data_IF_269560386448
#
_entry.id   IF_269560386448
#
_cell.length_a   1.000
_cell.length_b   1.000
_cell.length_c   1.000
_cell.angle_alpha   90.00
_cell.angle_beta   90.00
_cell.angle_gamma   90.00
#
_symmetry.space_group_name_H-M   'P 1'
#
loop_
_entity.id
_entity.type
_entity.pdbx_description
1 polymer ?
#
# COMPACT_ATOMS: atom_id res chain seq x y z
N UNK A 1 -49.82 -36.02 -21.65
CA UNK A 1 -51.01 -35.50 -22.10
C UNK A 1 -50.68 -33.77 -23.08
N UNK A 2 -50.03 -33.93 -24.39
CA UNK A 2 -50.67 -32.77 -25.74
C UNK A 2 -50.12 -31.79 -25.27
N UNK A 3 -49.70 -30.77 -26.29
CA UNK A 3 -49.55 -30.73 -27.49
C UNK A 3 -48.82 -29.84 -27.97
N UNK A 4 -47.77 -30.29 -29.10
CA UNK A 4 -46.98 -29.53 -29.88
C UNK A 4 -48.16 -28.68 -31.05
N UNK A 5 -47.27 -27.06 -31.32
CA UNK A 5 -47.08 -26.80 -32.66
C UNK A 5 -46.74 -26.26 -33.66
N UNK A 6 -46.76 -25.72 -34.17
CA UNK A 6 -44.86 -24.35 -35.07
C UNK A 6 -45.31 -24.31 -36.57
N UNK A 7 -44.78 -22.96 -36.67
CA UNK A 7 -44.98 -22.52 -37.75
C UNK A 7 -43.87 -21.50 -37.98
N UNK A 8 -42.88 -21.42 -38.80
CA UNK A 8 -42.61 -21.67 -40.35
C UNK A 8 -42.75 -20.02 -40.95
N UNK A 9 -41.74 -19.95 -41.34
CA UNK A 9 -41.45 -19.02 -42.82
C UNK A 9 -41.79 -17.59 -42.55
N UNK A 10 -40.59 -16.38 -43.57
CA UNK A 10 -40.40 -16.12 -44.70
C UNK A 10 -39.32 -15.67 -44.87
N UNK A 11 -38.50 -15.79 -45.72
CA UNK A 11 -37.39 -15.15 -46.47
C UNK A 11 -37.70 -13.76 -47.25
N UNK A 12 -36.90 -12.99 -47.23
CA UNK A 12 -37.18 -11.81 -47.98
C UNK A 12 -35.54 -11.19 -48.61
N UNK A 13 -35.02 -11.45 -49.78
CA UNK A 13 -33.43 -10.80 -50.12
C UNK A 13 -34.09 -9.78 -50.56
N UNK A 14 -33.31 -8.54 -50.46
CA UNK A 14 -33.04 -7.60 -50.92
C UNK A 14 -31.78 -7.17 -51.69
N UNK A 15 -31.53 -7.09 -52.68
CA UNK A 15 -30.24 -7.04 -53.49
C UNK A 15 -30.33 -5.68 -53.56
N UNK A 16 -29.93 -4.36 -53.17
CA UNK A 16 -29.51 -3.51 -53.18
C UNK A 16 -28.31 -3.03 -54.23
N UNK A 17 -27.82 -2.44 -55.33
CA UNK A 17 -26.65 -2.05 -55.44
C UNK A 17 -26.15 -0.97 -55.40
N UNK A 18 -25.13 -0.58 -54.63
CA UNK A 18 -24.62 0.48 -54.26
C UNK A 18 -23.11 1.02 -55.38
N UNK A 19 -23.30 1.93 -56.41
CA UNK A 19 -22.51 2.13 -57.76
C UNK A 19 -21.48 2.95 -56.24
N UNK A 20 -19.86 2.48 -56.56
CA UNK A 20 -18.62 3.19 -56.33
C UNK A 20 -18.48 4.22 -56.86
N UNK A 21 -18.26 5.34 -55.96
CA UNK A 21 -18.25 6.59 -56.32
C UNK A 21 -16.81 7.18 -55.65
N UNK A 22 -15.95 7.14 -56.33
CA UNK A 22 -14.68 7.04 -56.20
C UNK A 22 -14.36 9.16 -55.73
N UNK A 23 -14.28 8.99 -54.77
CA UNK A 23 -14.22 10.31 -53.66
C UNK A 23 -12.72 10.54 -53.19
N UNK A 24 -11.86 11.95 -53.94
CA UNK A 24 -10.73 11.94 -53.71
C UNK A 24 -10.28 12.06 -52.30
N UNK A 25 -9.34 11.35 -52.10
CA UNK A 25 -8.30 11.19 -50.59
C UNK A 25 -7.81 12.56 -50.43
N UNK A 26 -8.21 13.43 -49.73
CA UNK A 26 -7.59 14.21 -49.04
C UNK A 26 -6.75 13.96 -48.20
N UNK A 27 -5.26 14.28 -48.40
CA UNK A 27 -4.10 13.35 -47.06
C UNK A 27 -4.78 14.72 -46.16
N UNK A 28 -5.36 14.23 -44.83
CA UNK A 28 -5.30 15.12 -43.15
C UNK A 28 -3.61 15.20 -43.31
N UNK A 29 -3.74 16.41 -42.81
CA UNK A 29 -2.25 16.36 -41.67
C UNK A 29 -2.17 15.65 -40.69
N UNK A 30 -1.23 15.31 -39.82
CA UNK A 30 -1.39 14.42 -38.62
C UNK A 30 -1.40 15.73 -37.49
N UNK A 31 -2.67 15.32 -36.66
CA UNK A 31 -3.13 16.15 -35.82
C UNK A 31 -1.70 15.73 -34.42
N UNK A 32 -1.79 17.34 -34.04
CA UNK A 32 -0.84 16.89 -33.16
C UNK A 32 -1.04 16.10 -31.91
N UNK A 33 -0.18 15.11 -31.58
CA UNK A 33 -0.89 14.28 -30.14
C UNK A 33 -0.58 15.37 -28.97
N UNK A 34 -1.58 15.26 -28.19
CA UNK A 34 -2.39 15.72 -27.36
C UNK A 34 -1.61 15.13 -26.36
N UNK A 35 -0.48 16.24 -25.51
CA UNK A 35 0.64 16.38 -24.88
C UNK A 35 0.27 15.44 -23.33
N UNK A 36 -1.36 16.06 -23.23
CA UNK A 36 -1.74 14.91 -21.89
C UNK A 36 -1.98 13.57 -22.14
N UNK A 37 -2.65 13.02 -23.42
CA UNK A 37 -2.61 11.41 -23.54
C UNK A 37 -1.08 10.70 -23.32
N UNK A 38 0.20 11.51 -23.51
CA UNK A 38 1.44 10.83 -23.60
C UNK A 38 1.70 10.86 -22.01
N UNK A 39 1.43 11.73 -21.79
CA UNK A 39 1.55 12.22 -20.01
C UNK A 39 1.27 10.92 -19.17
N UNK A 40 -0.24 10.59 -19.69
CA UNK A 40 -1.06 9.33 -19.10
C UNK A 40 -0.49 8.08 -19.65
N UNK A 41 -0.06 8.04 -20.68
CA UNK A 41 0.60 6.99 -21.24
C UNK A 41 1.85 6.67 -20.28
N UNK A 42 2.43 7.72 -19.96
CA UNK A 42 3.91 7.95 -19.37
C UNK A 42 3.99 7.38 -18.26
N UNK A 43 2.77 7.68 -17.49
CA UNK A 43 2.35 7.52 -15.81
C UNK A 43 2.27 6.03 -15.73
N UNK A 44 1.08 5.51 -16.20
CA UNK A 44 0.08 4.39 -16.67
C UNK A 44 1.47 3.11 -16.70
N UNK A 45 2.39 3.54 -17.67
CA UNK A 45 3.81 3.03 -18.56
C UNK A 45 4.83 2.74 -17.13
N UNK A 46 5.18 3.60 -15.90
CA UNK A 46 6.05 3.40 -14.96
C UNK A 46 5.31 2.61 -14.17
N UNK A 47 3.66 2.62 -13.52
CA UNK A 47 2.92 1.68 -12.58
C UNK A 47 3.65 0.12 -13.13
N UNK A 48 3.96 -0.32 -14.63
CA UNK A 48 3.82 -1.58 -15.03
C UNK A 48 5.33 -2.10 -14.81
N UNK A 49 6.27 -1.76 -14.22
CA UNK A 49 7.63 -2.29 -13.87
C UNK A 49 7.81 -1.66 -12.79
N UNK A 50 7.52 -2.00 -11.58
CA UNK A 50 8.15 -1.90 -10.32
C UNK A 50 9.07 -2.71 -10.25
N UNK A 51 10.33 -3.55 -10.20
CA UNK A 51 11.22 -4.28 -9.69
C UNK A 51 10.89 -5.19 -8.35
N UNK A 52 9.88 -5.86 -8.60
CA UNK A 52 10.24 -5.95 -7.03
C UNK A 52 11.01 -6.74 -6.33
N UNK A 53 12.15 -7.13 -6.76
CA UNK A 53 13.37 -7.54 -6.28
C UNK A 53 14.77 -6.51 -6.08
N UNK A 54 14.55 -5.15 -6.00
CA UNK A 54 15.22 -4.49 -5.91
C UNK A 54 15.74 -3.98 -4.07
N UNK A 55 14.52 -4.70 -3.62
CA UNK A 55 14.95 -5.05 -1.81
C UNK A 55 15.84 -6.41 -1.57
N UNK A 56 16.07 -7.46 -2.68
CA UNK A 56 16.29 -8.76 -2.17
C UNK A 56 17.65 -8.57 -1.59
N UNK A 57 18.37 -7.74 -1.80
CA UNK A 57 19.85 -7.15 -0.89
C UNK A 57 19.55 -7.22 1.07
N UNK A 58 18.58 -5.92 1.00
CA UNK A 58 17.91 -5.47 2.10
C UNK A 58 17.49 -6.24 3.15
N UNK A 59 16.70 -7.20 2.17
CA UNK A 59 15.96 -8.35 3.08
C UNK A 59 16.65 -9.36 3.38
N UNK A 60 17.74 -9.85 2.87
CA UNK A 60 18.96 -11.07 2.47
C UNK A 60 19.66 -10.08 4.16
N UNK A 61 20.00 -9.34 4.22
CA UNK A 61 20.72 -8.23 5.40
C UNK A 61 19.61 -8.88 6.96
N UNK A 62 18.62 -8.81 6.70
CA UNK A 62 17.96 -9.18 8.08
C UNK A 62 17.98 -10.58 8.08
N UNK A 63 17.87 -11.99 7.13
CA UNK A 63 18.79 -13.36 7.50
C UNK A 63 19.84 -13.32 7.70
N UNK A 64 20.95 -12.84 7.21
CA UNK A 64 22.34 -12.50 7.88
C UNK A 64 22.03 -12.16 9.35
N UNK A 65 21.43 -11.40 9.40
CA UNK A 65 21.32 -10.80 10.91
C UNK A 65 20.74 -11.93 12.09
N UNK A 66 19.36 -12.43 11.68
CA UNK A 66 19.09 -13.16 12.08
C UNK A 66 19.76 -14.90 12.41
N UNK A 67 20.35 -14.99 11.54
CA UNK A 67 21.84 -16.43 11.67
C UNK A 67 22.49 -16.27 12.70
N UNK A 68 22.69 -15.10 13.57
CA UNK A 68 23.62 -14.42 14.47
C UNK A 68 22.95 -14.16 15.56
N UNK A 69 21.54 -13.67 15.42
CA UNK A 69 20.80 -13.39 16.89
C UNK A 69 19.40 -13.85 16.25
N UNK A 70 18.56 -15.32 16.77
CA UNK A 70 17.54 -15.70 16.21
C UNK A 70 16.45 -14.89 17.23
N UNK A 71 15.51 -13.81 16.17
CA UNK A 71 14.41 -13.86 17.15
C UNK A 71 13.38 -14.78 17.56
N UNK A 72 13.40 -14.49 18.71
CA UNK A 72 12.20 -15.50 19.84
C UNK A 72 11.06 -15.76 18.78
N UNK A 73 10.43 -16.63 19.21
CA UNK A 73 8.97 -17.31 18.79
C UNK A 73 8.12 -16.50 19.59
N UNK A 74 6.93 -16.21 17.88
CA UNK A 74 5.87 -15.37 18.73
C UNK A 74 6.16 -13.70 18.85
N UNK A 75 7.63 -13.06 18.18
CA UNK A 75 7.76 -11.91 18.30
C UNK A 75 6.69 -10.75 17.72
N UNK A 76 7.00 -9.85 18.00
CA UNK A 76 6.22 -8.78 17.16
C UNK A 76 6.93 -8.13 16.31
N UNK A 77 6.51 -8.53 15.22
CA UNK A 77 7.41 -7.87 13.93
C UNK A 77 6.83 -6.22 13.36
N UNK A 78 7.18 -5.54 13.14
CA UNK A 78 7.26 -4.13 12.72
C UNK A 78 7.85 -4.28 11.24
N UNK A 79 6.99 -4.12 10.75
CA UNK A 79 7.22 -4.49 8.48
C UNK A 79 7.08 -3.19 8.08
N UNK A 80 7.62 -3.00 6.81
CA UNK A 80 6.83 -1.77 6.36
C UNK A 80 7.92 -1.13 5.53
N UNK A 81 8.55 0.70 5.21
CA UNK A 81 8.93 1.22 4.93
C UNK A 81 10.12 2.09 5.45
N UNK A 82 10.63 3.12 4.72
CA UNK A 82 11.64 3.91 5.74
C UNK A 82 11.38 4.17 6.86
N UNK A 83 9.96 5.01 7.38
CA UNK A 83 9.58 5.30 8.57
C UNK A 83 10.33 3.93 9.59
N UNK A 84 9.89 2.68 9.59
CA UNK A 84 11.00 1.64 10.40
C UNK A 84 12.12 1.48 10.20
N UNK A 85 12.82 1.23 8.95
CA UNK A 85 14.03 1.08 9.13
C UNK A 85 14.57 2.50 9.35
N UNK A 86 14.41 3.62 9.29
CA UNK A 86 15.19 4.89 9.85
C UNK A 86 14.74 4.66 11.68
N UNK A 87 13.95 3.51 11.98
CA UNK A 87 13.62 3.95 13.78
C UNK A 87 14.40 3.19 13.97
N UNK A 88 15.90 3.76 14.68
CA UNK A 88 17.47 2.50 14.59
C UNK A 88 16.82 1.93 15.96
N UNK A 89 15.66 2.93 17.18
CA UNK A 89 15.54 2.45 18.38
C UNK A 89 14.63 1.61 18.99
N UNK A 90 13.77 1.05 17.35
CA UNK A 90 12.54 0.77 17.76
C UNK A 90 12.62 -0.57 18.57
N UNK A 91 13.74 -1.55 18.00
CA UNK A 91 13.42 -2.87 18.98
C UNK A 91 14.08 -2.99 20.29
N UNK A 92 14.59 -1.76 21.07
CA UNK A 92 14.66 -1.41 22.20
C UNK A 92 13.96 -0.73 23.14
N UNK A 93 12.89 0.00 22.18
CA UNK A 93 11.97 0.62 22.83
C UNK A 93 10.86 -0.36 23.07
N UNK A 94 10.22 -1.43 22.28
CA UNK A 94 9.57 -2.28 22.71
C UNK A 94 10.10 -3.74 22.63
N UNK A 95 11.43 -3.62 23.43
CA UNK A 95 11.91 -5.23 23.97
C UNK A 95 11.06 -5.86 24.40
N UNK A 96 10.54 -5.32 25.23
CA UNK A 96 9.32 -6.41 26.42
C UNK A 96 8.65 -6.50 25.31
N UNK A 97 8.07 -6.52 24.28
CA UNK A 97 7.29 -7.87 23.69
C UNK A 97 7.78 -8.03 22.09
N UNK A 98 9.05 -8.43 22.66
CA UNK A 98 9.71 -8.87 21.42
C UNK A 98 10.16 -8.36 20.35
N UNK A 99 10.04 -7.02 19.71
CA UNK A 99 10.00 -6.86 18.86
C UNK A 99 11.28 -6.95 17.88
N UNK A 100 11.16 -7.02 16.49
CA UNK A 100 11.96 -7.03 15.67
C UNK A 100 11.45 -6.09 14.01
N UNK A 101 12.79 -5.48 14.02
CA UNK A 101 12.38 -4.46 12.78
C UNK A 101 12.76 -5.01 11.59
N UNK A 102 11.90 -5.17 10.35
CA UNK A 102 11.90 -5.56 9.09
C UNK A 102 10.99 -4.29 7.70
N UNK A 103 11.90 -3.17 8.70
CA UNK A 103 11.54 -1.84 8.12
C UNK A 103 12.54 -2.20 6.45
N UNK A 104 11.94 -1.71 5.44
CA UNK A 104 12.89 -1.41 4.00
C UNK A 104 12.60 -0.26 3.55
N UNK A 105 13.58 0.61 3.55
CA UNK A 105 13.19 1.90 2.90
C UNK A 105 12.88 2.17 1.58
N UNK A 106 11.80 2.89 1.31
CA UNK A 106 10.99 3.19 -0.24
C UNK A 106 9.91 2.51 -0.26
N UNK A 107 10.13 1.40 0.42
CA UNK A 107 9.09 -0.15 0.20
C UNK A 107 7.52 0.09 0.05
N UNK A 108 6.96 0.03 -1.18
CA UNK A 108 5.57 -0.40 -1.21
C UNK A 108 4.82 -1.53 -0.92
N UNK A 109 3.05 -1.57 -0.45
CA UNK A 109 2.42 -2.49 0.23
C UNK A 109 2.79 -3.54 -0.71
N UNK A 110 2.55 -3.33 -1.99
CA UNK A 110 3.34 -4.56 -3.05
C UNK A 110 4.60 -5.41 -2.67
N UNK A 111 5.28 -4.71 -2.54
CA UNK A 111 7.00 -4.82 -2.24
C UNK A 111 6.76 -5.78 -0.60
N UNK A 112 6.15 -5.23 0.41
CA UNK A 112 6.08 -5.73 1.30
C UNK A 112 5.76 -6.97 1.30
N UNK A 113 4.28 -6.93 0.37
CA UNK A 113 3.25 -8.25 0.00
C UNK A 113 4.48 -9.81 -0.39
N UNK A 114 5.59 -9.08 -1.27
CA UNK A 114 6.45 -10.02 -2.49
C UNK A 114 7.07 -10.50 -1.70
N UNK A 115 8.06 -10.10 -0.30
CA UNK A 115 8.77 -10.24 0.55
C UNK A 115 8.12 -10.71 2.08
N UNK A 116 6.63 -10.91 2.14
CA UNK A 116 5.96 -11.50 3.19
C UNK A 116 6.33 -12.56 4.06
N UNK A 117 6.77 -13.53 3.05
CA UNK A 117 7.44 -15.23 3.54
C UNK A 117 8.79 -14.81 4.70
N UNK A 118 8.95 -13.74 4.07
CA UNK A 118 10.56 -13.90 4.73
C UNK A 118 11.05 -12.59 5.37
N UNK A 119 9.90 -11.99 5.46
CA UNK A 119 9.85 -10.85 6.56
C UNK A 119 9.12 -10.57 7.64
N UNK A 120 8.07 -11.65 7.07
CA UNK A 120 6.88 -11.55 8.49
C UNK A 120 6.70 -13.53 8.78
N UNK A 121 5.96 -13.79 7.71
CA UNK A 121 5.77 -15.23 7.97
C UNK A 121 6.35 -16.23 8.63
N UNK A 122 8.05 -16.41 8.13
CA UNK A 122 9.08 -17.18 8.31
C UNK A 122 9.11 -17.10 10.32
N UNK A 123 8.87 -16.08 11.15
CA UNK A 123 8.93 -15.96 12.06
C UNK A 123 7.50 -16.09 12.57
N UNK A 124 6.41 -16.41 12.79
CA UNK A 124 4.96 -16.68 13.04
C UNK A 124 4.76 -15.72 13.59
N UNK A 125 4.77 -14.68 13.94
CA UNK A 125 4.49 -13.46 14.80
C UNK A 125 3.41 -13.47 16.02
N UNK A 126 3.36 -13.43 17.12
CA UNK A 126 2.08 -13.09 17.67
C UNK A 126 1.50 -12.00 17.23
N UNK A 127 2.13 -10.93 17.08
CA UNK A 127 1.68 -9.22 16.46
C UNK A 127 2.59 -8.66 14.76
N UNK A 128 2.29 -8.85 14.19
CA UNK A 128 2.21 -7.10 12.64
C UNK A 128 2.21 -5.91 12.96
N UNK A 129 3.12 -4.58 13.43
CA UNK A 129 2.69 -3.72 12.71
C UNK A 129 2.93 -3.60 11.94
N UNK A 130 2.64 -2.57 10.69
CA UNK A 130 2.34 -2.40 9.54
C UNK A 130 2.17 -0.97 9.46
N UNK A 131 3.44 -0.48 8.56
CA UNK A 131 3.66 0.78 8.16
C UNK A 131 4.16 0.71 6.70
N UNK A 132 3.33 0.89 5.64
CA UNK A 132 3.90 1.04 4.57
C UNK A 132 2.25 1.75 3.97
N UNK A 133 2.55 2.14 2.17
CA UNK A 133 1.40 2.89 1.97
C UNK A 133 1.47 3.89 1.52
N UNK A 134 2.93 4.87 2.47
CA UNK A 134 2.84 6.14 1.93
C UNK A 134 3.65 6.48 1.13
N UNK A 135 4.44 5.59 0.05
CA UNK A 135 5.38 5.87 -0.85
C UNK A 135 4.74 5.69 -2.08
N UNK A 136 3.53 4.54 -2.05
CA UNK A 136 2.47 3.78 -2.81
C UNK A 136 1.94 5.05 -3.74
N UNK A 137 1.06 5.90 -2.23
CA UNK A 137 0.92 7.68 -2.67
C UNK A 137 2.01 8.31 -3.10
N UNK A 138 2.80 8.58 -2.46
CA UNK A 138 3.64 9.68 -2.88
C UNK A 138 4.64 9.94 -3.81
N UNK A 139 4.96 8.41 -4.58
CA UNK A 139 6.04 8.18 -5.43
C UNK A 139 5.30 7.43 -6.47
N UNK A 140 4.43 6.59 -6.28
CA UNK A 140 3.40 6.10 -7.66
C UNK A 140 1.85 6.95 -7.83
N UNK A 141 2.23 7.82 -7.28
CA UNK A 141 0.12 8.41 -7.28
C UNK A 141 -0.48 7.41 -7.05
N UNK A 142 -0.43 6.11 -6.39
CA UNK A 142 -2.02 5.46 -6.50
C UNK A 142 -2.77 5.99 -5.33
N UNK A 143 -4.10 5.53 -5.23
CA UNK A 143 -5.20 6.38 -4.91
C UNK A 143 -5.01 5.68 -3.08
N UNK A 144 -5.79 6.49 -2.29
CA UNK A 144 -5.85 5.87 -1.08
C UNK A 144 -6.61 4.57 -1.39
N UNK A 145 -8.10 4.39 -1.65
CA UNK A 145 -8.42 2.95 -2.03
C UNK A 145 -7.22 1.62 -2.60
N UNK A 146 -6.56 2.10 -3.65
CA UNK A 146 -5.80 1.22 -3.97
C UNK A 146 -4.59 0.68 -2.85
N UNK A 147 -4.16 1.34 -1.61
CA UNK A 147 -3.91 1.35 -0.73
C UNK A 147 -4.51 0.73 -0.06
N UNK A 148 -5.90 0.72 0.06
CA UNK A 148 -6.48 -0.05 1.12
C UNK A 148 -6.59 -1.30 1.01
N UNK A 149 -6.87 -1.81 -0.21
CA UNK A 149 -7.08 -2.67 -1.67
C UNK A 149 -5.84 -3.92 -1.20
N UNK A 150 -4.52 -2.69 -1.39
CA UNK A 150 -3.06 -3.77 -0.96
C UNK A 150 -3.09 -4.15 0.64
N UNK A 151 -3.69 -3.52 1.51
CA UNK A 151 -3.08 -3.54 2.44
C UNK A 151 -3.96 -5.10 3.14
N UNK A 152 -5.39 -4.89 2.52
CA UNK A 152 -6.59 -6.02 2.82
C UNK A 152 -5.71 -7.13 1.96
N UNK A 153 -5.05 -7.68 0.72
CA UNK A 153 -4.04 -8.84 0.61
C UNK A 153 -3.24 -9.38 1.42
N UNK A 154 -2.46 -7.96 1.69
CA UNK A 154 -1.39 -8.43 2.48
C UNK A 154 -2.49 -9.03 3.99
N UNK A 155 -3.33 -8.60 4.07
CA UNK A 155 -3.74 -9.47 5.65
C UNK A 155 -4.51 -10.45 5.07
N UNK A 156 -5.28 -10.61 3.67
CA UNK A 156 -5.60 -12.26 3.82
C UNK A 156 -4.18 -13.43 3.18
N UNK A 157 -2.89 -12.84 3.08
CA UNK A 157 -1.85 -13.59 2.64
C UNK A 157 -1.27 -14.23 4.58
N UNK A 158 -1.03 -13.44 5.19
CA UNK A 158 -1.02 -13.23 6.56
C UNK A 158 -2.17 -14.59 7.42
N UNK A 159 -3.32 -13.83 7.02
CA UNK A 159 -4.49 -14.83 7.98
C UNK A 159 -4.30 -15.67 7.46
N UNK A 160 -4.15 -15.99 6.09
CA UNK A 160 -4.24 -17.17 5.37
C UNK A 160 -3.02 -18.75 5.86
N UNK A 161 -1.82 -17.95 6.57
CA UNK A 161 -1.05 -18.94 6.75
C UNK A 161 -0.98 -18.58 8.42
N UNK A 162 -1.58 -17.67 9.14
CA UNK A 162 -1.11 -17.47 10.33
C UNK A 162 -2.53 -16.99 11.01
N UNK A 163 -3.70 -18.01 11.37
CA UNK A 163 -4.92 -17.03 11.83
C UNK A 163 -5.44 -16.03 13.02
N UNK A 164 -3.88 -16.48 13.82
CA UNK A 164 -4.16 -16.16 15.07
C UNK A 164 -3.30 -14.82 15.21
N UNK A 165 -2.66 -14.37 14.32
CA UNK A 165 -2.00 -13.10 14.51
C UNK A 165 -2.67 -11.91 14.22
N UNK A 166 -2.22 -10.91 15.42
CA UNK A 166 -2.50 -9.85 15.02
C UNK A 166 -2.02 -9.01 14.65
N UNK A 167 -2.52 -8.18 13.23
CA UNK A 167 -2.45 -6.99 12.64
C UNK A 167 -2.71 -5.87 12.59
N UNK A 168 -1.49 -5.07 12.97
CA UNK A 168 -1.84 -3.63 13.75
C UNK A 168 -1.15 -3.02 12.19
N UNK A 169 -2.18 -2.15 11.86
CA UNK A 169 -1.97 -1.02 10.65
C UNK A 169 -1.70 0.66 11.68
N UNK A 170 -0.84 0.96 11.40
CA UNK A 170 -0.40 3.20 11.84
C UNK A 170 -1.06 3.82 10.64
N UNK A 171 -1.56 4.39 11.17
CA UNK A 171 -2.53 5.16 10.33
C UNK A 171 -1.34 6.10 9.35
N UNK A 172 -1.50 6.25 7.69
CA UNK A 172 -0.45 7.11 7.10
C UNK A 172 -0.61 8.41 7.66
N UNK A 173 0.69 8.86 8.07
CA UNK A 173 1.21 10.24 8.32
C UNK A 173 1.57 10.85 6.71
N UNK A 174 0.70 12.38 6.72
CA UNK A 174 1.20 12.84 5.87
C UNK A 174 2.52 13.62 6.39
N UNK A 175 3.73 13.83 5.45
CA UNK A 175 5.41 14.40 5.36
C UNK A 175 5.10 16.01 4.98
N UNK A 176 5.72 16.97 5.13
CA UNK A 176 5.66 17.88 4.80
C UNK A 176 5.68 17.86 3.47
N UNK A 177 7.13 17.21 2.99
CA UNK A 177 6.82 17.29 1.46
C UNK A 177 5.78 16.42 0.44
N UNK A 178 4.72 16.39 1.19
CA UNK A 178 3.67 15.19 0.38
C UNK A 178 2.33 15.88 0.93
N UNK A 179 2.37 17.47 1.43
CA UNK A 179 1.27 17.78 1.49
C UNK A 179 -0.01 17.54 0.49
N UNK A 180 0.35 17.63 -0.68
CA UNK A 180 -0.61 17.74 -2.25
C UNK A 180 -0.84 16.62 -2.15
N UNK A 181 -0.61 15.55 -1.39
CA UNK A 181 -1.39 14.30 -1.67
C UNK A 181 -2.34 13.85 0.04
N UNK A 182 -2.76 14.93 0.71
CA UNK A 182 -3.07 14.62 1.90
C UNK A 182 -5.10 14.38 1.53
N UNK A 183 -5.39 14.25 0.40
CA UNK A 183 -6.48 13.72 0.51
C UNK A 183 -6.42 12.05 0.16
N UNK A 184 -5.59 11.52 -0.59
CA UNK A 184 -5.53 10.06 -0.66
C UNK A 184 -5.03 9.85 0.64
N UNK A 185 -3.90 10.19 1.50
CA UNK A 185 -3.69 9.84 2.51
C UNK A 185 -4.71 9.30 3.33
N UNK A 186 -6.22 10.69 3.49
CA UNK A 186 -7.03 10.64 4.43
C UNK A 186 -7.70 10.00 4.24
N UNK A 187 -8.25 9.07 2.95
CA UNK A 187 -9.00 8.53 2.25
C UNK A 187 -8.90 6.83 2.53
N UNK A 188 -7.30 6.61 2.21
CA UNK A 188 -6.51 5.57 2.45
C UNK A 188 -6.84 5.32 4.03
N UNK A 189 -6.75 6.24 4.67
CA UNK A 189 -6.85 5.97 6.37
C UNK A 189 -8.13 5.25 6.68
N UNK A 190 -9.17 6.27 5.78
CA UNK A 190 -10.59 6.21 6.40
C UNK A 190 -11.21 4.55 5.96
N UNK A 191 -10.71 4.06 4.63
CA UNK A 191 -11.04 2.88 4.68
C UNK A 191 -10.37 1.74 5.16
N UNK A 192 -8.72 1.68 5.29
CA UNK A 192 -8.61 0.71 6.43
C UNK A 192 -9.13 1.12 7.34
N UNK A 193 -9.72 1.68 7.84
CA UNK A 193 -10.35 1.67 9.52
C UNK A 193 -11.17 1.51 9.45
N UNK A 194 -11.93 1.41 8.41
CA UNK A 194 -13.20 0.70 8.42
C UNK A 194 -13.19 -0.94 8.04
N UNK A 195 -12.25 -1.02 7.33
CA UNK A 195 -11.89 -2.41 7.21
C UNK A 195 -11.59 -3.14 8.62
N UNK A 196 -10.66 -2.57 9.64
CA UNK A 196 -9.64 -2.85 10.37
C UNK A 196 -11.26 -3.16 11.70
N UNK A 197 -12.44 -2.49 11.52
CA UNK A 197 -13.52 -2.31 12.65
C UNK A 197 -14.25 -3.60 11.61
N UNK A 198 -13.80 -4.10 10.97
CA UNK A 198 -14.79 -4.85 10.16
C UNK A 198 -14.31 -6.31 10.52
N UNK A 199 -12.98 -6.53 10.68
CA UNK A 199 -11.83 -7.65 10.55
C UNK A 199 -11.78 -8.35 11.29
N UNK A 200 -11.86 -9.69 12.44
CA UNK A 200 -11.25 -9.78 13.45
C UNK A 200 -9.68 -9.85 13.25
N UNK A 201 -9.01 -9.68 14.92
CA UNK A 201 -7.49 -9.36 14.75
C UNK A 201 -7.09 -8.39 13.63
N UNK A 202 -7.83 -7.21 13.45
CA UNK A 202 -7.12 -6.39 11.99
C UNK A 202 -7.59 -4.91 13.00
N UNK A 203 -6.16 -4.51 13.59
CA UNK A 203 -6.20 -3.26 14.17
C UNK A 203 -6.00 -1.83 13.66
N UNK A 204 -6.39 -0.76 13.54
CA UNK A 204 -6.30 0.37 13.43
C UNK A 204 -5.34 1.33 14.03
N UNK A 205 -4.09 1.99 14.41
CA UNK A 205 -3.40 2.58 15.28
C UNK A 205 -3.77 4.01 14.53
N UNK A 206 -4.13 5.06 15.20
CA UNK A 206 -4.49 6.33 14.73
C UNK A 206 -2.90 7.33 15.24
N UNK A 207 -2.03 7.48 14.81
CA UNK A 207 -1.11 8.22 15.06
C UNK A 207 -1.19 9.76 14.41
N UNK A 208 -2.11 10.23 13.64
CA UNK A 208 -2.31 11.38 13.01
C UNK A 208 -2.53 12.58 14.19
N UNK A 209 -3.29 12.19 15.18
CA UNK A 209 -3.86 13.29 16.22
C UNK A 209 -2.24 13.92 16.62
N UNK A 210 -1.47 13.04 17.42
CA UNK A 210 -0.11 13.33 17.66
C UNK A 210 0.96 14.21 16.62
N UNK A 211 0.72 14.13 15.66
CA UNK A 211 1.63 14.94 14.66
C UNK A 211 1.06 16.15 14.29
N UNK A 212 -0.18 16.86 14.67
CA UNK A 212 -0.66 17.65 14.59
C UNK A 212 -0.80 18.90 15.56
N UNK A 213 -0.76 19.99 15.62
CA UNK A 213 -1.07 21.08 16.33
C UNK A 213 -2.55 20.98 16.37
N UNK A 214 -3.26 21.75 17.52
CA UNK A 214 -4.76 22.04 17.88
C UNK A 214 -5.73 22.73 17.02
N UNK A 215 -4.73 23.76 16.05
CA UNK A 215 -5.57 24.08 14.94
C UNK A 215 -5.60 23.37 13.57
N UNK A 216 -5.04 21.25 13.67
CA UNK A 216 -4.87 21.09 12.86
C UNK A 216 -3.40 21.60 11.82
N UNK A 217 -2.53 22.26 11.77
CA UNK A 217 -1.41 21.88 11.60
C UNK A 217 -0.28 21.30 11.57
N UNK A 218 0.49 20.32 10.44
CA UNK A 218 1.15 19.58 10.82
C UNK A 218 2.73 20.26 11.50
N UNK A 219 3.20 19.01 12.81
CA UNK A 219 4.17 19.87 13.37
C UNK A 219 5.54 19.31 12.40
N UNK A 220 5.84 20.65 11.90
CA UNK A 220 7.36 19.89 11.13
C UNK A 220 8.43 19.99 11.58
N UNK A 221 8.47 20.01 12.94
CA UNK A 221 9.47 20.13 13.71
C UNK A 221 9.63 18.66 13.78
N UNK A 222 8.91 17.78 13.77
CA UNK A 222 8.98 16.39 13.95
C UNK A 222 9.88 15.63 12.94
N UNK A 223 10.03 16.47 11.81
CA UNK A 223 10.70 15.97 10.88
C UNK A 223 12.04 16.38 10.61
N UNK A 224 12.88 15.42 9.83
CA UNK A 224 14.10 15.83 9.75
C UNK A 224 14.32 16.83 8.10
N UNK A 225 15.53 17.20 8.30
CA UNK A 225 15.86 18.55 7.22
C UNK A 225 15.41 18.01 5.18
N UNK A 226 15.18 16.84 5.46
CA UNK A 226 14.34 16.42 4.23
C UNK A 226 12.92 16.34 3.93
N UNK A 227 12.49 16.61 5.14
CA UNK A 227 10.87 17.05 5.32
C UNK A 227 10.20 15.75 4.95
N UNK A 228 10.40 14.52 4.61
CA UNK A 228 9.80 13.68 5.23
C UNK A 228 9.74 12.60 6.06
N UNK A 229 10.75 12.43 6.15
CA UNK A 229 11.50 11.12 7.62
C UNK A 229 10.98 12.17 8.73
N UNK A 230 10.80 11.52 9.63
CA UNK A 230 10.56 12.23 11.00
C UNK A 230 11.99 11.77 12.13
N UNK A 231 11.88 12.44 12.82
CA UNK A 231 13.40 12.53 13.47
C UNK A 231 13.08 11.78 15.09
N UNK A 232 13.70 11.87 15.67
CA UNK A 232 13.39 11.75 17.28
C UNK A 232 12.40 12.00 17.79
N UNK A 233 12.17 13.04 17.94
CA UNK A 233 10.76 13.61 18.39
C UNK A 233 9.69 13.26 17.98
N UNK A 234 9.64 12.93 16.65
CA UNK A 234 8.22 12.40 15.86
C UNK A 234 8.31 10.54 16.15
N UNK A 235 9.19 9.61 16.35
CA UNK A 235 9.08 9.08 16.72
C UNK A 235 8.53 8.66 18.55
N UNK A 236 9.16 9.37 19.07
CA UNK A 236 8.37 9.93 20.84
C UNK A 236 7.31 9.90 20.97
N UNK A 237 6.45 10.51 19.87
CA UNK A 237 4.94 11.02 20.14
C UNK A 237 4.48 9.46 20.05
N UNK A 238 5.10 8.98 18.65
CA UNK A 238 4.84 7.30 18.32
C UNK A 238 4.26 6.42 19.12
N UNK A 239 5.51 6.09 19.97
CA UNK A 239 5.79 5.06 20.76
C UNK A 239 4.37 4.46 21.93
N UNK A 240 3.93 6.40 22.77
CA UNK A 240 2.93 5.74 23.37
C UNK A 240 1.58 5.44 23.10
N UNK A 241 1.48 5.74 21.52
CA UNK A 241 0.18 5.40 20.88
C UNK A 241 0.28 4.44 20.41
N UNK A 242 1.20 3.63 19.76
CA UNK A 242 1.51 2.39 20.02
C UNK A 242 1.78 1.28 20.92
N UNK A 243 1.78 1.56 22.00
CA UNK A 243 2.10 0.87 23.49
C UNK A 243 0.84 0.79 23.67
N UNK A 244 0.07 1.74 24.10
CA UNK A 244 -1.17 1.67 24.13
C UNK A 244 -1.99 0.29 23.06
N UNK A 245 -2.08 0.82 21.91
CA UNK A 245 -2.28 -0.14 21.35
C UNK A 245 -2.14 -1.84 21.14
N UNK A 246 -1.08 -2.15 21.32
CA UNK A 246 -0.30 -3.00 21.71
C UNK A 246 -0.74 -4.30 23.01
N UNK A 247 -0.95 -3.11 23.97
CA UNK A 247 -1.37 -3.73 25.49
C UNK A 247 -2.88 -4.54 25.54
N UNK A 248 -3.41 -4.23 24.72
CA UNK A 248 -4.76 -5.07 24.52
C UNK A 248 -4.39 -6.42 24.05
#
# INVERSE_FOLDING_TARGET
MYRWSPLLWALLLIFAAFRFTVGKVFAGSPQASDPQASEKISATARVANVDLNRFAEAVRAFEVHDQKHPPAQGATVFVGSSTFAHWTTLEREFADLGAINRGFGGSTIPEVIHYSERVVLKYKPRRVVFYAGTNDIGELGHSGQRVAQDFEKFVGIVHGKLPRTDIYFISLSVAPVRLQNASEFRDGNQRIRAYCHETPRVHFIDVTPVMREKDGRLKEELFGPDRLHMNEKGYALWIPVIRKALSH
#
